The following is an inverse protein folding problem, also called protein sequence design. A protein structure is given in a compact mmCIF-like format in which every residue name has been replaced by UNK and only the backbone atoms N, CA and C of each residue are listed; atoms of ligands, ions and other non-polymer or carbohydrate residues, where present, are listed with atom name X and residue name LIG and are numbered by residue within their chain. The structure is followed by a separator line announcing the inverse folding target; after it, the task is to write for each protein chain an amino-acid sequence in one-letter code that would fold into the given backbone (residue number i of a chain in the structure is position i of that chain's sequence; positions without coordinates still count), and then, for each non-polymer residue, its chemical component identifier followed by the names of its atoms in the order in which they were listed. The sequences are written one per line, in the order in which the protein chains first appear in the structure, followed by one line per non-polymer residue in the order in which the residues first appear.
data_IF_037560282623
#
_entry.id   IF_037560282623
#
_cell.length_a   1.000
_cell.length_b   1.000
_cell.length_c   1.000
_cell.angle_alpha   90.00
_cell.angle_beta   90.00
_cell.angle_gamma   90.00
#
_symmetry.space_group_name_H-M   'P 1'
#
loop_
_entity.id
_entity.type
_entity.pdbx_description
1 polymer ?
#
# COMPACT_ATOMS: atom_id res chain seq x y z
N UNK A 1 -14.40 33.45 12.39
CA UNK A 1 -13.43 34.16 11.33
C UNK A 1 -11.84 34.12 11.73
N UNK A 2 -11.71 33.97 12.55
CA UNK A 2 -10.24 33.83 13.42
C UNK A 2 -9.41 32.85 12.49
N UNK A 3 -10.25 31.52 11.68
CA UNK A 3 -9.59 30.41 11.26
C UNK A 3 -8.62 31.15 10.10
N UNK A 4 -10.12 31.97 9.47
CA UNK A 4 -9.57 32.47 7.72
C UNK A 4 -8.41 33.35 7.75
N UNK A 5 -8.21 33.98 8.97
CA UNK A 5 -6.92 34.92 9.28
C UNK A 5 -5.84 34.00 9.25
N UNK A 6 -5.82 32.59 10.42
CA UNK A 6 -4.38 31.92 10.36
C UNK A 6 -4.41 31.32 9.20
N UNK A 7 -5.17 30.74 8.00
CA UNK A 7 -4.76 30.11 6.89
C UNK A 7 -4.32 30.98 6.05
N UNK A 8 -4.72 32.65 6.33
CA UNK A 8 -3.91 33.65 5.22
C UNK A 8 -2.53 34.05 5.60
N UNK A 9 -2.18 33.91 6.86
CA UNK A 9 -1.44 33.72 7.45
C UNK A 9 0.04 32.73 7.07
N UNK A 10 -0.24 31.53 6.75
CA UNK A 10 0.24 30.49 6.75
C UNK A 10 0.41 30.10 5.44
N UNK A 11 -0.34 30.84 4.71
CA UNK A 11 0.24 31.05 3.10
C UNK A 11 0.68 31.96 2.55
N UNK A 12 0.92 33.08 3.31
CA UNK A 12 2.00 34.17 3.05
C UNK A 12 3.34 33.83 3.07
N UNK A 13 3.73 32.83 4.39
CA UNK A 13 5.13 32.80 4.98
C UNK A 13 5.43 31.62 4.08
N UNK A 14 4.40 30.42 3.38
CA UNK A 14 5.28 29.77 1.93
C UNK A 14 5.56 30.13 1.07
N UNK A 15 4.57 31.51 0.72
CA UNK A 15 4.64 32.10 -0.67
C UNK A 15 6.18 33.00 -0.63
N UNK A 16 6.47 33.32 0.77
CA UNK A 16 7.84 34.12 0.82
C UNK A 16 9.03 33.51 0.94
N UNK A 17 8.94 31.91 1.18
CA UNK A 17 10.16 31.08 1.35
C UNK A 17 10.63 30.45 0.02
N UNK A 18 10.10 30.74 -0.81
CA UNK A 18 10.10 30.53 -2.37
C UNK A 18 10.53 31.18 -3.03
N UNK A 19 11.15 32.22 -2.58
CA UNK A 19 11.51 33.70 -3.55
C UNK A 19 13.42 33.79 -2.65
N UNK A 20 13.64 33.17 -1.85
CA UNK A 20 15.07 33.29 -1.85
C UNK A 20 16.04 32.22 -2.41
N UNK A 21 16.83 32.49 -3.01
CA UNK A 21 17.91 32.52 -3.90
C UNK A 21 18.06 32.12 -5.66
N UNK A 22 18.49 32.51 -6.20
CA UNK A 22 19.27 32.91 -7.34
C UNK A 22 19.29 33.34 -8.21
N UNK A 23 20.42 34.80 -8.40
CA UNK A 23 21.30 35.73 -8.86
C UNK A 23 22.34 34.97 -9.25
N UNK A 24 23.00 34.28 -10.41
CA UNK A 24 24.05 33.94 -11.03
C UNK A 24 24.91 35.11 -11.85
N UNK A 25 26.05 35.86 -11.38
CA UNK A 25 26.89 35.87 -12.89
C UNK A 25 28.32 35.80 -12.32
N UNK A 26 29.00 34.69 -12.71
CA UNK A 26 30.04 35.19 -14.22
C UNK A 26 31.44 35.77 -14.15
N UNK A 27 32.43 35.01 -14.25
CA UNK A 27 33.38 34.98 -14.62
C UNK A 27 34.56 36.48 -15.05
N UNK A 28 35.87 35.86 -14.59
CA UNK A 28 36.76 35.50 -15.25
C UNK A 28 38.36 35.47 -15.06
N UNK A 29 38.99 34.39 -15.77
CA UNK A 29 40.40 34.36 -15.56
C UNK A 29 41.54 34.97 -14.74
N UNK A 30 42.70 34.00 -15.06
CA UNK A 30 44.12 34.07 -15.25
C UNK A 30 45.18 33.03 -15.12
N UNK A 31 46.31 33.40 -15.51
CA UNK A 31 47.03 32.13 -16.23
C UNK A 31 48.22 31.99 -15.93
N UNK A 32 48.42 30.94 -15.49
CA UNK A 32 50.08 29.94 -15.95
C UNK A 32 50.80 29.64 -15.19
N UNK A 33 51.70 28.48 -16.24
CA UNK A 33 52.80 28.18 -15.76
C UNK A 33 52.95 26.91 -14.63
N UNK A 34 53.91 25.52 -14.67
CA UNK A 34 54.84 25.38 -15.58
C UNK A 34 55.78 23.97 -15.06
N UNK A 35 55.54 22.94 -15.66
CA UNK A 35 56.99 21.97 -15.31
C UNK A 35 56.66 20.64 -15.70
N UNK A 36 57.20 20.05 -17.04
CA UNK A 36 58.02 19.08 -17.35
C UNK A 36 57.97 17.56 -17.06
N UNK A 37 57.00 16.47 -17.92
CA UNK A 37 57.92 15.40 -18.32
C UNK A 37 58.10 14.41 -17.63
N UNK A 38 57.95 12.80 -18.35
CA UNK A 38 57.54 11.90 -17.86
C UNK A 38 58.34 10.46 -17.43
N UNK A 39 57.47 9.50 -17.06
CA UNK A 39 57.71 8.28 -17.32
C UNK A 39 56.72 6.91 -17.44
N UNK A 40 57.23 6.05 -18.51
CA UNK A 40 55.83 5.07 -18.75
C UNK A 40 56.08 3.81 -17.42
N UNK A 41 55.13 3.42 -17.50
CA UNK A 41 55.37 1.90 -17.34
C UNK A 41 53.55 1.17 -17.61
N UNK A 42 54.28 0.07 -18.65
CA UNK A 42 53.12 -0.67 -19.11
C UNK A 42 52.82 -1.66 -18.22
N UNK A 43 51.67 -1.50 -18.07
CA UNK A 43 50.75 -2.95 -17.65
C UNK A 43 49.06 -2.64 -18.35
N UNK A 44 49.19 -3.70 -19.58
CA UNK A 44 48.01 -3.96 -20.27
C UNK A 44 46.65 -4.88 -19.56
N UNK A 45 45.99 -4.68 -18.75
CA UNK A 45 44.78 -5.86 -18.73
C UNK A 45 43.17 -5.63 -18.47
N UNK A 46 42.56 -5.91 -19.80
CA UNK A 46 40.94 -6.05 -19.71
C UNK A 46 40.63 -5.07 -19.02
N UNK A 47 39.75 -4.04 -20.45
CA UNK A 47 38.77 -3.12 -19.62
C UNK A 47 37.71 -4.21 -19.87
N UNK A 48 36.85 -4.29 -18.96
CA UNK A 48 35.64 -5.10 -18.28
C UNK A 48 34.61 -4.08 -18.91
N UNK A 49 33.99 -3.75 -19.79
CA UNK A 49 33.01 -3.46 -19.92
C UNK A 49 31.81 -3.72 -18.81
N UNK A 50 31.74 -2.61 -17.79
CA UNK A 50 31.08 -2.86 -16.55
C UNK A 50 29.31 -2.76 -17.93
N UNK A 51 28.78 -3.36 -18.51
CA UNK A 51 27.34 -3.40 -18.84
C UNK A 51 26.43 -3.36 -17.80
N UNK A 52 26.08 -2.02 -17.81
CA UNK A 52 25.22 -1.78 -16.72
C UNK A 52 23.58 -2.70 -17.58
N UNK A 53 23.42 -4.20 -16.80
CA UNK A 53 22.11 -4.72 -17.06
C UNK A 53 21.18 -4.34 -16.62
N UNK A 54 20.30 -3.02 -17.32
CA UNK A 54 19.04 -3.11 -17.22
C UNK A 54 17.92 -3.93 -17.30
N UNK A 55 18.45 -4.66 -15.96
CA UNK A 55 17.42 -5.89 -15.84
C UNK A 55 16.04 -5.51 -16.38
N UNK A 56 15.65 -5.88 -17.60
CA UNK A 56 13.80 -5.74 -18.00
C UNK A 56 13.36 -6.89 -17.35
N UNK A 57 13.20 -6.98 -16.19
CA UNK A 57 12.72 -8.50 -15.90
C UNK A 57 10.85 -8.21 -15.97
N UNK A 58 10.53 -8.83 -17.18
CA UNK A 58 9.25 -9.19 -17.41
C UNK A 58 9.00 -10.30 -16.80
N UNK A 59 7.62 -10.26 -16.30
CA UNK A 59 7.46 -11.04 -14.92
C UNK A 59 6.52 -12.06 -16.50
N UNK A 60 6.97 -13.37 -16.10
CA UNK A 60 5.94 -14.58 -16.48
C UNK A 60 4.60 -14.22 -16.12
N UNK A 61 3.49 -14.44 -17.26
CA UNK A 61 2.47 -14.90 -17.28
C UNK A 61 1.45 -15.54 -15.82
N UNK A 62 2.48 -16.63 -15.81
CA UNK A 62 2.16 -17.52 -14.26
C UNK A 62 2.53 -16.50 -12.93
N UNK A 63 3.71 -15.90 -12.82
CA UNK A 63 4.14 -15.16 -11.81
C UNK A 63 2.86 -14.20 -11.83
N UNK A 64 2.13 -13.54 -12.76
CA UNK A 64 1.46 -12.02 -12.41
C UNK A 64 0.14 -12.67 -12.21
N UNK A 65 -0.27 -14.08 -12.82
CA UNK A 65 -1.57 -14.81 -12.18
C UNK A 65 -1.50 -15.01 -10.71
N UNK A 66 0.08 -15.52 -10.13
CA UNK A 66 -0.03 -15.62 -8.78
C UNK A 66 -0.41 -14.57 -7.65
N UNK A 67 0.50 -13.76 -8.24
CA UNK A 67 0.08 -11.85 -7.18
C UNK A 67 -1.71 -11.51 -7.26
N UNK A 68 -2.04 -11.54 -8.41
CA UNK A 68 -3.58 -10.96 -8.51
C UNK A 68 -4.17 -12.14 -7.65
N UNK A 69 -3.51 -13.55 -7.64
CA UNK A 69 -4.66 -14.81 -6.75
C UNK A 69 -3.98 -14.79 -5.17
N UNK A 70 -3.02 -14.26 -4.66
CA UNK A 70 -2.77 -13.74 -3.37
C UNK A 70 -3.48 -12.59 -3.08
N UNK A 71 -3.72 -10.96 -4.25
CA UNK A 71 -4.15 -10.04 -3.94
C UNK A 71 -5.86 -10.40 -3.59
N UNK A 72 -6.40 -11.22 -4.76
CA UNK A 72 -7.94 -12.00 -4.48
C UNK A 72 -8.26 -12.66 -3.17
N UNK A 73 -7.27 -13.16 -2.83
CA UNK A 73 -8.06 -14.66 -1.91
C UNK A 73 -7.61 -13.52 -0.41
N UNK A 74 -6.54 -12.66 -0.16
CA UNK A 74 -6.52 -11.80 1.04
C UNK A 74 -7.96 -10.78 1.33
N UNK A 75 -8.49 -10.32 0.14
CA UNK A 75 -10.10 -9.32 0.00
C UNK A 75 -10.85 -10.66 0.35
N UNK A 76 -10.73 -11.71 -0.43
CA UNK A 76 -12.29 -12.54 -0.02
C UNK A 76 -11.96 -13.16 1.04
N UNK A 77 -11.04 -13.34 1.69
CA UNK A 77 -10.71 -13.73 3.47
C UNK A 77 -11.42 -13.05 4.19
N UNK A 78 -11.07 -12.22 3.90
CA UNK A 78 -11.50 -10.65 4.77
C UNK A 78 -13.06 -10.54 4.79
N UNK A 79 -13.54 -10.53 3.72
CA UNK A 79 -15.42 -10.49 2.92
C UNK A 79 -15.73 -11.47 3.61
N UNK A 80 -14.55 -12.77 3.94
CA UNK A 80 -15.76 -13.76 4.73
C UNK A 80 -15.85 -13.44 6.43
N UNK A 81 -14.74 -13.05 6.61
CA UNK A 81 -14.82 -12.76 7.76
C UNK A 81 -15.80 -11.54 8.18
N UNK A 82 -16.33 -10.54 7.14
CA UNK A 82 -17.51 -9.95 7.49
C UNK A 82 -18.73 -10.20 7.33
N UNK A 83 -18.96 -11.17 6.08
CA UNK A 83 -20.16 -12.09 6.06
C UNK A 83 -20.74 -13.10 7.30
N UNK A 84 -19.37 -13.53 7.97
CA UNK A 84 -19.83 -14.49 9.30
C UNK A 84 -20.06 -13.62 10.26
N UNK A 85 -19.58 -12.31 10.77
CA UNK A 85 -20.07 -11.29 11.17
C UNK A 85 -21.51 -10.77 11.10
N UNK A 86 -21.91 -10.95 9.49
CA UNK A 86 -23.37 -10.48 9.76
C UNK A 86 -24.48 -11.60 10.37
N UNK A 87 -23.87 -12.79 10.39
CA UNK A 87 -24.96 -14.16 11.24
C UNK A 87 -25.03 -13.70 12.44
N UNK A 88 -24.02 -13.12 13.12
CA UNK A 88 -23.68 -12.44 14.67
C UNK A 88 -24.93 -11.59 14.93
N UNK A 89 -24.82 -10.68 13.99
CA UNK A 89 -25.44 -9.26 14.18
C UNK A 89 -27.11 -9.48 13.90
N UNK A 90 -27.45 -10.54 13.55
CA UNK A 90 -29.26 -10.74 12.73
C UNK A 90 -29.57 -11.40 13.67
N UNK A 91 -28.82 -12.18 14.61
CA UNK A 91 -29.62 -12.94 16.15
C UNK A 91 -29.55 -11.76 16.90
N UNK A 92 -29.05 -10.32 17.06
CA UNK A 92 -28.65 -9.55 18.28
C UNK A 92 -29.28 -8.31 18.26
N UNK A 93 -30.28 -8.44 19.14
CA UNK A 93 -31.35 -6.98 19.54
C UNK A 93 -30.24 -6.11 19.50
N UNK A 94 -31.22 -4.94 19.11
CA UNK A 94 -29.64 -3.56 18.90
C UNK A 94 -30.38 -3.15 20.49
N UNK A 95 -29.10 -2.82 21.23
CA UNK A 95 -29.41 -2.35 22.61
C UNK A 95 -29.40 -0.76 22.48
N UNK A 96 -29.75 0.37 22.99
CA UNK A 96 -29.95 1.88 22.36
C UNK A 96 -28.56 1.96 23.72
N UNK A 97 -26.95 2.15 22.88
CA UNK A 97 -26.11 2.08 23.64
C UNK A 97 -25.38 3.60 23.42
N UNK A 98 -24.28 3.99 23.82
CA UNK A 98 -23.98 5.09 23.95
C UNK A 98 -22.61 4.66 22.53
N UNK A 99 -22.51 3.72 21.77
CA UNK A 99 -22.33 3.48 20.51
C UNK A 99 -23.17 2.65 19.60
N UNK A 100 -24.33 3.10 19.76
CA UNK A 100 -25.31 2.79 18.76
C UNK A 100 -25.13 3.34 17.42
N UNK A 101 -25.02 4.47 16.96
CA UNK A 101 -24.15 4.60 16.00
C UNK A 101 -22.84 3.88 14.90
N UNK A 102 -21.91 3.59 15.91
CA UNK A 102 -20.99 2.89 15.41
C UNK A 102 -21.21 1.49 14.98
N UNK A 103 -21.85 0.76 16.10
CA UNK A 103 -22.58 -0.19 15.80
C UNK A 103 -23.23 -0.22 14.69
N UNK A 104 -24.61 0.63 14.15
CA UNK A 104 -25.18 0.87 12.80
C UNK A 104 -24.28 1.28 11.84
N UNK A 105 -23.17 1.82 11.64
CA UNK A 105 -22.68 1.81 10.22
C UNK A 105 -21.40 0.22 10.45
N UNK A 106 -21.09 -0.16 11.33
CA UNK A 106 -20.92 -1.69 10.93
C UNK A 106 -21.75 -2.90 10.49
N UNK A 107 -22.79 -2.87 11.37
CA UNK A 107 -23.83 -3.30 10.39
C UNK A 107 -23.83 -2.80 8.90
N UNK A 108 -24.29 -2.01 8.77
CA UNK A 108 -24.37 -1.32 7.26
C UNK A 108 -23.42 -1.76 6.51
N UNK A 109 -21.95 -1.34 6.98
CA UNK A 109 -20.99 -2.21 6.19
C UNK A 109 -20.79 -3.44 5.99
N UNK A 110 -21.58 -4.26 6.75
CA UNK A 110 -21.69 -5.90 6.73
C UNK A 110 -21.74 -6.67 5.77
N UNK A 111 -23.71 -5.42 6.21
CA UNK A 111 -24.56 -6.06 4.75
C UNK A 111 -23.65 -5.79 3.54
N UNK A 112 -23.47 -5.06 3.47
CA UNK A 112 -22.84 -4.59 1.41
C UNK A 112 -21.89 -5.44 1.40
N UNK A 113 -20.97 -5.56 2.45
CA UNK A 113 -20.35 -6.38 2.16
C UNK A 113 -20.48 -7.61 1.30
N UNK A 114 -21.55 -8.67 2.27
CA UNK A 114 -22.23 -9.75 1.94
C UNK A 114 -23.07 -9.47 0.58
N UNK A 115 -23.38 -8.39 0.47
CA UNK A 115 -24.65 -8.40 -0.94
C UNK A 115 -23.63 -7.91 -2.22
N UNK A 116 -22.25 -7.24 -2.01
CA UNK A 116 -21.68 -6.57 -3.16
C UNK A 116 -21.03 -7.14 -3.19
N UNK A 117 -19.78 -7.47 -2.43
CA UNK A 117 -18.48 -8.01 -2.60
C UNK A 117 -18.71 -9.57 -3.71
N UNK A 118 -19.19 -10.28 -3.57
CA UNK A 118 -19.61 -11.74 -4.11
C UNK A 118 -19.76 -11.57 -5.47
N UNK A 119 -20.85 -10.45 -5.86
CA UNK A 119 -21.00 -10.57 -7.37
C UNK A 119 -19.99 -9.52 -8.26
N UNK A 120 -19.37 -8.48 -7.45
CA UNK A 120 -17.92 -7.99 -7.79
C UNK A 120 -17.37 -9.07 -7.86
N UNK A 121 -16.80 -9.91 -6.61
CA UNK A 121 -15.88 -10.85 -7.12
C UNK A 121 -15.87 -12.43 -8.30
N UNK A 122 -17.12 -12.32 -8.72
CA UNK A 122 -17.63 -13.30 -9.67
C UNK A 122 -17.41 -12.66 -10.80
N UNK A 123 -17.90 -11.57 -11.33
CA UNK A 123 -17.51 -10.22 -12.47
C UNK A 123 -15.86 -10.07 -12.58
N UNK A 124 -14.73 -10.18 -11.74
CA UNK A 124 -13.88 -9.69 -11.84
C UNK A 124 -13.60 -11.24 -12.10
N UNK A 125 -13.91 -12.23 -11.67
CA UNK A 125 -13.35 -13.48 -11.98
C UNK A 125 -13.31 -14.22 -13.62
N UNK A 126 -14.46 -12.99 -14.14
CA UNK A 126 -14.56 -13.51 -15.74
C UNK A 126 -13.60 -12.55 -16.46
N UNK A 127 -13.14 -11.69 -16.20
CA UNK A 127 -12.36 -10.65 -16.49
C UNK A 127 -10.48 -10.35 -16.71
N UNK A 128 -10.37 -11.05 -17.19
CA UNK A 128 -9.01 -11.31 -17.50
C UNK A 128 -8.46 -10.11 -17.55
N UNK A 129 -9.14 -9.06 -18.45
CA UNK A 129 -7.81 -7.79 -18.62
C UNK A 129 -7.87 -7.08 -17.64
N UNK A 130 -9.03 -7.22 -16.74
CA UNK A 130 -9.36 -6.42 -15.75
C UNK A 130 -8.38 -7.06 -14.64
N UNK A 131 -8.30 -8.12 -14.18
CA UNK A 131 -7.32 -8.94 -13.47
C UNK A 131 -5.95 -8.43 -13.80
N UNK A 132 -5.43 -8.31 -14.50
CA UNK A 132 -3.76 -8.04 -15.24
C UNK A 132 -3.60 -6.31 -15.11
N UNK A 133 -4.57 -5.71 -14.99
CA UNK A 133 -5.03 -4.44 -14.49
C UNK A 133 -4.57 -3.92 -13.20
N UNK A 134 -5.40 -4.98 -12.19
CA UNK A 134 -5.03 -4.90 -11.01
C UNK A 134 -4.19 -5.54 -10.55
N UNK A 135 -3.48 -7.15 -10.99
CA UNK A 135 -2.22 -7.12 -10.92
C UNK A 135 -0.93 -5.91 -10.97
N UNK A 136 -1.14 -5.46 -11.91
CA UNK A 136 0.02 -3.99 -11.93
C UNK A 136 -0.51 -2.94 -11.02
N UNK A 137 -1.37 -2.88 -10.82
CA UNK A 137 -1.78 -1.59 -9.64
C UNK A 137 -0.94 -2.15 -8.22
N UNK A 138 -1.46 -3.83 -8.12
CA UNK A 138 -0.87 -4.16 -6.86
C UNK A 138 0.73 -4.29 -6.47
N UNK A 139 1.42 -4.05 -7.43
CA UNK A 139 2.71 -4.50 -7.69
C UNK A 139 3.49 -3.46 -6.35
N UNK A 140 3.16 -2.10 -6.04
CA UNK A 140 3.83 -1.95 -4.94
C UNK A 140 3.70 -2.26 -3.78
N UNK A 141 2.26 -2.80 -3.19
CA UNK A 141 1.75 -3.16 -2.30
C UNK A 141 2.12 -4.50 -2.32
N UNK A 142 2.68 -5.26 -3.30
CA UNK A 142 2.85 -6.65 -3.29
C UNK A 142 4.35 -6.80 -2.76
N UNK A 143 5.38 -5.82 -3.69
CA UNK A 143 6.75 -5.64 -3.31
C UNK A 143 6.71 -5.28 -1.84
N UNK A 144 6.05 -4.33 -1.26
CA UNK A 144 6.22 -4.36 0.33
C UNK A 144 5.91 -5.37 1.09
N UNK A 145 4.81 -5.85 1.21
CA UNK A 145 4.71 -7.11 1.70
C UNK A 145 5.59 -8.38 1.47
N UNK A 146 5.65 -8.64 0.32
CA UNK A 146 6.64 -9.88 -0.04
C UNK A 146 8.44 -9.29 0.94
N UNK A 147 8.60 -7.91 0.98
CA UNK A 147 9.86 -7.44 1.39
C UNK A 147 9.67 -7.66 3.11
N UNK A 148 8.29 -7.80 3.65
CA UNK A 148 8.23 -7.65 5.16
C UNK A 148 8.17 -9.00 5.58
N UNK A 149 7.43 -9.80 4.35
CA UNK A 149 7.68 -11.30 5.06
C UNK A 149 8.53 -11.80 4.94
N UNK A 150 9.63 -11.85 4.17
CA UNK A 150 10.77 -12.05 4.18
C UNK A 150 11.64 -11.43 5.38
N UNK A 151 11.55 -10.79 6.10
CA UNK A 151 11.89 -10.51 7.13
C UNK A 151 11.53 -11.00 8.43
N UNK A 152 10.46 -10.55 8.38
CA UNK A 152 9.73 -11.49 9.62
C UNK A 152 8.77 -12.93 9.73
N UNK A 153 8.92 -13.91 8.18
CA UNK A 153 8.32 -14.88 7.98
C UNK A 153 9.13 -15.57 7.04
N UNK A 154 10.15 -15.65 7.05
CA UNK A 154 11.43 -16.25 5.53
C UNK A 154 10.45 -17.84 5.27
N UNK A 155 10.08 -18.29 6.50
CA UNK A 155 9.65 -20.05 6.32
C UNK A 155 8.15 -19.90 5.50
N UNK A 156 7.60 -18.93 5.44
CA UNK A 156 6.26 -18.49 5.14
C UNK A 156 6.21 -18.31 3.75
N UNK A 157 4.83 -18.52 3.04
CA UNK A 157 4.55 -17.94 1.62
C UNK A 157 4.21 -16.60 1.74
N UNK A 158 4.07 -15.41 0.67
CA UNK A 158 3.05 -14.16 1.20
C UNK A 158 1.66 -14.89 1.28
N UNK A 159 1.32 -15.69 0.59
CA UNK A 159 -0.33 -16.12 0.90
C UNK A 159 -0.28 -16.30 2.05
N UNK A 160 0.82 -17.24 2.73
CA UNK A 160 0.58 -17.50 4.56
C UNK A 160 0.47 -16.76 5.23
N UNK A 161 1.67 -15.40 5.05
CA UNK A 161 1.79 -14.68 6.36
C UNK A 161 0.44 -13.81 6.31
N UNK A 162 0.07 -12.78 4.90
CA UNK A 162 -0.89 -12.70 5.16
C UNK A 162 -2.33 -13.26 5.47
N UNK A 163 -2.26 -14.34 5.07
CA UNK A 163 -3.39 -15.35 5.87
C UNK A 163 -3.62 -15.35 7.82
N UNK A 164 -2.33 -15.52 7.93
CA UNK A 164 -2.06 -15.46 9.44
C UNK A 164 -2.18 -13.91 9.75
N UNK A 165 -1.69 -12.57 9.28
CA UNK A 165 -1.90 -11.48 9.43
C UNK A 165 -3.71 -11.29 9.87
N UNK A 166 -4.07 -11.72 8.56
CA UNK A 166 -5.89 -11.50 8.65
C UNK A 166 -6.53 -12.44 10.11
N UNK A 167 -5.85 -13.26 10.28
CA UNK A 167 -6.20 -14.27 11.23
C UNK A 167 -5.85 -13.41 12.86
N UNK A 168 -4.99 -12.99 12.74
CA UNK A 168 -4.68 -12.26 14.08
C UNK A 168 -5.23 -11.38 14.32
N UNK A 169 -6.06 -10.88 13.74
CA UNK A 169 -6.76 -9.80 13.82
C UNK A 169 -8.19 -10.05 14.43
N UNK A 170 -8.68 -11.38 14.50
CA UNK A 170 -9.53 -11.43 14.90
C UNK A 170 -9.30 -12.70 16.17
N UNK A 171 -8.27 -13.00 16.56
CA UNK A 171 -7.79 -14.00 17.60
C UNK A 171 -7.72 -12.79 18.50
N UNK A 172 -8.00 -13.37 19.85
CA UNK A 172 -7.31 -11.85 20.84
C UNK A 172 -5.72 -12.50 21.18
N UNK A 173 -6.01 -13.71 21.29
CA UNK A 173 -4.40 -13.70 22.08
C UNK A 173 -3.47 -13.42 20.80
N UNK A 174 -3.52 -13.33 19.65
CA UNK A 174 -2.50 -12.87 18.69
C UNK A 174 -2.47 -11.43 18.31
N UNK A 175 -4.11 -11.10 18.40
CA UNK A 175 -3.87 -9.04 18.94
C UNK A 175 -3.46 -8.33 19.60
N UNK A 176 -2.82 -8.95 20.57
CA UNK A 176 -2.57 -8.51 22.11
C UNK A 176 -1.55 -8.38 22.37
N UNK A 177 -0.63 -9.05 21.38
CA UNK A 177 0.59 -9.62 21.52
C UNK A 177 1.80 -8.76 20.86
N UNK A 178 2.53 -8.09 21.17
CA UNK A 178 3.75 -7.27 20.58
C UNK A 178 4.39 -7.96 19.73
N UNK A 179 4.40 -9.13 19.52
CA UNK A 179 5.32 -9.76 18.49
C UNK A 179 4.49 -9.47 17.20
N UNK A 180 3.29 -9.75 17.52
CA UNK A 180 2.47 -9.90 16.06
C UNK A 180 2.43 -8.35 15.25
N UNK A 181 2.52 -7.55 16.24
CA UNK A 181 2.87 -5.92 15.62
C UNK A 181 4.20 -5.38 14.81
N UNK A 182 5.32 -6.06 15.04
CA UNK A 182 6.33 -6.45 14.85
C UNK A 182 5.90 -7.21 13.43
N UNK A 183 5.38 -8.35 13.35
CA UNK A 183 5.44 -9.09 11.80
C UNK A 183 4.91 -8.74 10.97
N UNK A 184 3.94 -8.23 11.61
CA UNK A 184 2.37 -7.61 10.30
C UNK A 184 2.45 -5.87 10.46
N UNK A 185 2.91 -5.72 11.00
CA UNK A 185 3.10 -3.91 11.33
C UNK A 185 2.59 -2.86 11.81
N UNK A 186 3.09 -1.92 12.09
CA UNK A 186 3.06 -1.30 13.05
C UNK A 186 3.01 -0.16 12.44
N UNK A 187 2.16 1.19 12.71
CA UNK A 187 2.29 2.80 12.55
C UNK A 187 1.10 3.75 13.11
N UNK A 188 1.62 4.38 14.16
CA UNK A 188 0.64 5.32 15.00
C UNK A 188 0.03 4.19 15.99
N UNK A 189 -1.60 4.35 15.90
CA UNK A 189 -2.56 3.65 16.35
C UNK A 189 -2.75 1.99 15.59
N UNK A 190 -2.26 1.89 14.34
CA UNK A 190 -2.50 0.56 13.71
C UNK A 190 -1.19 -0.79 14.46
N UNK A 191 -1.59 -1.73 14.88
CA UNK A 191 -0.85 -2.71 15.42
C UNK A 191 -1.10 -4.43 14.00
N UNK A 192 -1.36 -3.93 13.06
CA UNK A 192 -1.52 -5.04 11.93
C UNK A 192 -1.50 -4.13 10.81
N UNK A 193 -0.70 -3.58 10.10
CA UNK A 193 -0.53 -2.65 8.53
C UNK A 193 -1.45 -3.93 7.74
N UNK A 194 -0.77 -5.15 7.87
CA UNK A 194 -1.36 -6.13 6.46
C UNK A 194 -2.75 -6.08 6.38
N UNK A 195 -3.58 -6.15 7.57
CA UNK A 195 -4.54 -5.91 7.63
C UNK A 195 -5.41 -5.02 7.32
N UNK A 196 -4.93 -3.52 8.40
CA UNK A 196 -5.54 -2.49 7.69
C UNK A 196 -5.33 -1.71 6.11
N UNK A 197 -4.05 -2.44 5.44
CA UNK A 197 -4.50 -2.31 4.11
C UNK A 197 -5.55 -2.98 3.27
N UNK A 198 -5.40 -4.01 3.45
CA UNK A 198 -7.11 -4.81 2.66
C UNK A 198 -8.25 -4.53 2.90
N UNK A 199 -8.37 -4.09 4.70
CA UNK A 199 -9.83 -4.18 5.08
C UNK A 199 -9.83 -2.28 5.01
N UNK A 200 -9.02 -1.29 4.63
CA UNK A 200 -9.39 0.23 3.68
C UNK A 200 -9.70 -0.38 2.70
N UNK A 201 -9.13 -1.07 1.43
CA UNK A 201 -9.74 -1.45 0.20
C UNK A 201 -10.46 -1.64 0.15
N UNK A 202 -11.46 -2.49 1.21
CA UNK A 202 -12.59 -3.07 1.30
C UNK A 202 -13.75 -1.96 1.32
N UNK A 203 -13.42 -1.22 2.22
CA UNK A 203 -14.50 -0.20 2.67
C UNK A 203 -14.64 0.77 1.51
N UNK A 204 -13.26 1.18 1.12
CA UNK A 204 -13.19 1.95 -0.07
C UNK A 204 -14.12 1.85 -1.23
N UNK A 205 -14.49 0.41 -1.77
CA UNK A 205 -14.76 -0.37 -2.88
C UNK A 205 -16.38 -0.37 -2.33
N UNK A 206 -16.68 -1.31 -1.54
CA UNK A 206 -18.39 -1.30 -1.09
C UNK A 206 -19.17 -0.44 -1.17
N UNK A 207 -18.76 1.22 -1.18
CA UNK A 207 -19.39 2.42 -1.05
C UNK A 207 -19.93 2.45 -2.63
N UNK A 208 -19.12 1.99 -3.36
CA UNK A 208 -19.91 1.77 -5.24
C UNK A 208 -20.61 0.82 -5.65
N UNK A 209 -21.86 1.48 -6.46
CA UNK A 209 -23.02 0.80 -6.82
C UNK A 209 -22.65 -0.26 -7.74
N UNK A 210 -21.59 -0.13 -9.28
CA UNK A 210 -21.48 -0.63 -9.96
C UNK A 210 -20.05 -1.42 -9.77
N UNK A 211 -20.46 -2.87 -10.72
CA UNK A 211 -19.08 -3.66 -10.61
C UNK A 211 -17.82 -2.65 -11.11
N UNK A 212 -17.89 -2.04 -12.17
CA UNK A 212 -16.68 -1.22 -12.72
C UNK A 212 -16.79 0.03 -11.78
N UNK A 213 -17.54 0.86 -11.18
CA UNK A 213 -16.95 1.80 -9.88
C UNK A 213 -16.26 1.36 -9.07
N UNK A 214 -16.79 -0.09 -8.40
CA UNK A 214 -15.82 -0.79 -7.64
C UNK A 214 -14.39 -1.04 -8.41
N UNK A 215 -14.39 -1.74 -9.20
CA UNK A 215 -13.53 -1.60 -10.01
C UNK A 215 -11.83 -0.52 -10.07
N UNK A 216 -12.85 0.25 -10.54
CA UNK A 216 -12.01 1.87 -10.31
C UNK A 216 -11.89 2.29 -9.03
N UNK A 217 -11.94 2.02 -8.26
CA UNK A 217 -12.01 2.36 -6.49
C UNK A 217 -10.73 1.68 -6.18
N UNK A 218 -11.04 0.37 -6.45
CA UNK A 218 -10.10 -0.73 -6.86
C UNK A 218 -8.55 -0.39 -6.64
N UNK A 219 -8.52 0.02 -8.29
CA UNK A 219 -7.49 0.30 -8.80
C UNK A 219 -6.72 1.67 -8.30
N UNK A 220 -7.38 2.64 -7.90
CA UNK A 220 -7.09 3.98 -7.11
C UNK A 220 -6.76 3.30 -5.68
N UNK A 221 -7.03 3.02 -4.95
CA UNK A 221 -6.83 2.36 -3.48
C UNK A 221 -5.67 1.85 -3.27
N UNK A 222 -5.18 0.89 -4.21
CA UNK A 222 -3.81 0.55 -4.29
C UNK A 222 -2.74 1.23 -5.15
N UNK A 223 -2.91 2.25 -5.83
CA UNK A 223 -1.85 3.41 -6.58
C UNK A 223 -1.66 4.48 -5.85
N UNK A 224 -2.85 5.01 -5.12
CA UNK A 224 -2.46 5.94 -4.42
C UNK A 224 -1.92 6.75 -2.80
N UNK A 225 -1.10 7.08 -2.93
CA UNK A 225 -0.62 7.76 -1.94
C UNK A 225 -0.56 8.58 -0.96
N UNK A 226 -1.88 9.26 -1.12
CA UNK A 226 -2.73 10.07 -0.01
C UNK A 226 -2.29 9.69 1.45
N UNK A 227 -1.95 10.48 2.44
CA UNK A 227 -2.10 10.37 3.24
C UNK A 227 -3.02 9.58 3.71
N UNK A 228 -2.43 8.93 5.11
CA UNK A 228 -3.65 7.81 5.69
C UNK A 228 -4.36 6.67 4.78
N UNK A 229 -4.06 6.61 3.15
CA UNK A 229 -4.66 6.01 2.23
C UNK A 229 -3.67 4.75 2.55
N UNK A 230 -4.22 3.42 1.86
CA UNK A 230 -4.10 2.22 2.52
C UNK A 230 -2.57 1.91 2.09
N UNK A 231 -2.15 2.34 1.11
CA UNK A 231 -0.58 2.37 0.12
C UNK A 231 0.39 3.15 0.81
N UNK A 232 -0.14 4.40 1.56
CA UNK A 232 0.50 4.86 2.69
C UNK A 232 1.69 4.61 3.80
N UNK A 233 0.41 4.08 4.48
CA UNK A 233 0.62 3.10 5.58
C UNK A 233 0.93 1.99 5.45
N UNK A 234 0.98 1.41 4.30
CA UNK A 234 1.96 0.50 4.22
C UNK A 234 3.40 0.50 3.89
N UNK A 235 3.86 1.44 3.42
CA UNK A 235 4.90 1.74 3.23
C UNK A 235 5.53 2.59 4.51
N UNK A 236 4.65 3.53 5.36
CA UNK A 236 5.15 3.63 6.45
C UNK A 236 5.16 2.66 7.84
N UNK A 237 5.36 1.49 7.69
CA UNK A 237 5.79 0.22 8.37
C UNK A 237 6.82 0.16 8.85
N UNK A 238 6.75 0.69 10.28
CA UNK A 238 7.91 0.54 10.98
C UNK A 238 8.26 -0.59 11.42
#
# INVERSE_FOLDING_TARGET
MINFICYLILYCTLLLYCCRDNSSVVSKKDSLSGGSNPTQSVLQTKTTKETTQEKNNTLTAEEQQNRFKTFKEAIDKISLYYIRAKEQYENKSITWSVNFKKELESRKLVQRVATKYPDFSEWLSKNILKQKELDNAFDSAYNILERKRSIHARDKTLDQYISEAIDCSFDKACKDNKDSSKKYGSFGKYNNLTIVFFNNILKDIIVKDTNEEIFNALKKSLTNEIVDGPLYLLRNWQ
#
